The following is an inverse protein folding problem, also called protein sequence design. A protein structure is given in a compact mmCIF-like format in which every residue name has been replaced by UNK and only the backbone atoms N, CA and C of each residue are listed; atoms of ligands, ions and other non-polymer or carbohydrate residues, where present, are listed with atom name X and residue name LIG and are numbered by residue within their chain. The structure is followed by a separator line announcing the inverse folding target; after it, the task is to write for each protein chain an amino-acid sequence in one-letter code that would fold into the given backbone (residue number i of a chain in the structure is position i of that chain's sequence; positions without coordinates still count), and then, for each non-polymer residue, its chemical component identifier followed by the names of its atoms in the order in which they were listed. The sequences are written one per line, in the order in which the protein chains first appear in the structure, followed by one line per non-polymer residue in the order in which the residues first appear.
data_IF_243080204494
#
_entry.id   IF_243080204494
#
_cell.length_a   1.000
_cell.length_b   1.000
_cell.length_c   1.000
_cell.angle_alpha   90.00
_cell.angle_beta   90.00
_cell.angle_gamma   90.00
#
_symmetry.space_group_name_H-M   'P 1'
#
loop_
_entity.id
_entity.type
_entity.pdbx_description
1 polymer ?
#
# COMPACT_ATOMS: atom_id res chain seq x y z
N UNK A 1 -25.48 61.88 44.58
CA UNK A 1 -24.56 60.77 45.28
C UNK A 1 -24.57 60.41 43.68
N UNK A 2 -23.48 60.17 42.86
CA UNK A 2 -23.03 59.38 42.15
C UNK A 2 -22.57 57.87 42.42
N UNK A 3 -22.96 56.93 42.23
CA UNK A 3 -22.52 55.91 41.76
C UNK A 3 -21.72 55.45 41.12
N UNK A 4 -20.41 55.16 41.23
CA UNK A 4 -19.95 54.76 40.10
C UNK A 4 -19.82 53.02 40.25
N UNK A 5 -20.28 52.61 38.61
CA UNK A 5 -20.36 50.92 38.70
C UNK A 5 -19.18 51.15 38.24
N UNK A 6 -18.38 49.75 39.11
CA UNK A 6 -17.12 49.59 38.13
C UNK A 6 -17.51 48.71 37.40
N UNK A 7 -16.72 48.64 36.10
CA UNK A 7 -16.60 47.90 35.27
C UNK A 7 -15.80 46.73 35.12
N UNK A 8 -16.40 45.45 35.24
CA UNK A 8 -15.37 44.09 35.26
C UNK A 8 -14.83 43.87 33.93
N UNK A 9 -13.75 44.31 33.79
CA UNK A 9 -13.30 43.69 32.67
C UNK A 9 -12.81 42.13 32.33
N UNK A 10 -14.28 41.61 32.51
CA UNK A 10 -14.10 40.50 31.71
C UNK A 10 -12.88 40.01 30.58
N UNK A 11 -11.73 39.57 31.56
CA UNK A 11 -10.59 38.78 30.48
C UNK A 11 -10.76 37.78 29.98
N UNK A 12 -11.81 37.26 28.48
CA UNK A 12 -11.82 36.54 27.48
C UNK A 12 -10.23 35.51 27.35
N UNK A 13 -10.21 35.10 27.95
CA UNK A 13 -8.87 33.98 28.10
C UNK A 13 -9.62 32.99 26.96
N UNK A 14 -8.38 33.58 25.23
CA UNK A 14 -8.88 32.75 24.43
C UNK A 14 -8.39 31.66 24.51
N UNK A 15 -8.96 30.33 24.78
CA UNK A 15 -8.02 28.90 24.70
C UNK A 15 -7.91 28.57 23.45
N UNK A 16 -6.18 28.66 22.36
CA UNK A 16 -6.16 28.30 21.75
C UNK A 16 -5.84 26.85 21.65
N UNK A 17 -6.96 26.20 21.79
CA UNK A 17 -6.51 24.52 21.16
C UNK A 17 -5.52 24.34 19.81
N UNK A 18 -4.40 23.98 20.46
CA UNK A 18 -3.50 23.69 19.58
C UNK A 18 -4.00 22.19 19.14
N UNK A 19 -4.61 22.36 18.22
CA UNK A 19 -4.94 20.74 17.84
C UNK A 19 -3.73 20.25 16.90
N UNK A 20 -2.65 19.70 17.41
CA UNK A 20 -1.63 18.90 16.46
C UNK A 20 -2.44 18.08 15.35
N UNK A 21 -2.72 18.47 14.23
CA UNK A 21 -3.09 17.62 13.32
C UNK A 21 -1.94 16.29 12.73
N UNK A 22 -1.77 15.22 13.53
CA UNK A 22 -1.24 14.27 13.36
C UNK A 22 -1.46 13.41 12.47
N UNK A 23 -1.23 14.30 10.88
CA UNK A 23 -1.61 13.72 9.96
C UNK A 23 -1.24 12.08 9.79
N UNK A 24 -2.38 11.46 9.90
CA UNK A 24 -2.62 10.06 9.41
C UNK A 24 -2.39 10.29 8.26
N UNK A 25 -1.05 9.13 8.19
CA UNK A 25 -0.69 8.53 6.53
C UNK A 25 -1.72 7.46 6.34
N UNK A 26 -2.41 7.02 5.63
CA UNK A 26 -2.66 5.98 4.59
C UNK A 26 -1.81 5.36 4.44
N UNK A 27 -1.82 3.42 4.46
CA UNK A 27 -0.78 2.47 3.89
C UNK A 27 -0.39 2.35 2.52
N UNK A 28 0.49 2.67 1.85
CA UNK A 28 0.18 2.73 0.55
C UNK A 28 1.21 1.37 -0.24
N UNK A 29 1.07 1.25 -1.21
CA UNK A 29 1.35 -0.26 -2.18
C UNK A 29 1.81 0.20 -3.41
N UNK A 30 3.33 0.24 -3.58
CA UNK A 30 3.26 0.44 -5.25
C UNK A 30 4.49 0.05 -5.64
N UNK A 31 5.07 0.22 -7.40
CA UNK A 31 6.17 -0.74 -7.29
C UNK A 31 7.28 0.62 -7.43
N UNK A 32 8.47 0.29 -6.52
CA UNK A 32 9.84 0.89 -6.82
C UNK A 32 10.28 0.80 -7.88
N UNK A 33 10.69 -0.52 -8.29
CA UNK A 33 10.64 -0.53 -9.83
C UNK A 33 9.66 -1.93 -10.20
N UNK A 34 9.36 -2.39 -11.70
CA UNK A 34 9.49 -1.36 -12.69
C UNK A 34 9.18 0.16 -12.66
N UNK A 35 9.71 0.74 -13.29
CA UNK A 35 9.21 2.24 -14.00
C UNK A 35 7.82 1.64 -15.06
N UNK A 36 6.55 2.33 -14.91
CA UNK A 36 5.41 2.03 -16.52
C UNK A 36 5.94 3.04 -17.59
N UNK A 37 5.51 2.18 -18.19
CA UNK A 37 6.04 2.40 -19.79
C UNK A 37 7.59 1.69 -20.06
N UNK A 38 8.40 0.92 -19.19
CA UNK A 38 9.65 0.32 -18.63
C UNK A 38 9.49 -0.31 -19.86
N UNK A 39 11.05 -1.20 -20.36
CA UNK A 39 11.08 -2.11 -21.50
C UNK A 39 12.58 -2.60 -21.27
N UNK A 40 11.97 -4.00 -20.75
CA UNK A 40 13.00 -4.77 -20.14
C UNK A 40 13.38 -5.75 -21.28
N UNK A 41 14.73 -6.58 -21.33
CA UNK A 41 14.64 -8.06 -21.83
C UNK A 41 14.83 -8.89 -20.41
N UNK A 42 13.94 -9.99 -20.99
CA UNK A 42 14.00 -11.24 -20.52
C UNK A 42 13.46 -11.55 -18.86
N UNK A 43 13.76 -10.80 -18.76
CA UNK A 43 13.52 -10.86 -17.18
C UNK A 43 13.48 -9.07 -16.45
N UNK A 44 12.13 -9.20 -15.08
CA UNK A 44 11.68 -8.06 -14.94
C UNK A 44 12.59 -7.67 -13.65
N UNK A 45 13.40 -6.85 -12.63
CA UNK A 45 13.41 -6.77 -11.55
C UNK A 45 12.03 -6.18 -11.06
N UNK A 46 11.44 -6.33 -9.60
CA UNK A 46 10.67 -5.95 -9.19
C UNK A 46 10.45 -5.35 -8.09
N UNK A 47 10.82 -4.30 -7.54
CA UNK A 47 11.13 -4.09 -5.92
C UNK A 47 9.51 -3.73 -5.54
N UNK A 48 8.91 -4.20 -4.62
CA UNK A 48 7.99 -3.37 -3.97
C UNK A 48 7.94 -2.22 -3.16
N UNK A 49 7.17 -1.53 -2.99
CA UNK A 49 6.79 -0.46 -2.35
C UNK A 49 6.14 -0.30 -1.19
N UNK A 50 5.91 -0.89 0.25
CA UNK A 50 5.06 -0.13 1.10
C UNK A 50 5.34 0.68 1.91
N UNK A 51 4.38 1.23 2.21
CA UNK A 51 4.57 2.83 3.68
C UNK A 51 3.18 1.89 4.43
N UNK A 52 3.62 2.56 5.73
CA UNK A 52 2.87 2.45 6.71
C UNK A 52 2.17 1.59 6.81
N UNK A 53 2.79 0.18 6.52
CA UNK A 53 2.41 -1.19 6.75
C UNK A 53 3.86 -2.01 6.50
N UNK A 54 3.59 -3.70 6.90
CA UNK A 54 5.22 -3.84 7.30
C UNK A 54 4.82 -5.32 6.20
N UNK A 55 5.89 -6.04 6.40
CA UNK A 55 5.90 -7.10 5.70
C UNK A 55 6.32 -8.46 6.16
N UNK A 56 5.29 -8.97 6.60
CA UNK A 56 5.41 -10.15 7.18
C UNK A 56 5.49 -12.19 6.17
N UNK A 57 6.34 -13.43 6.82
CA UNK A 57 5.99 -14.18 5.84
C UNK A 57 4.80 -14.60 5.93
N UNK A 58 4.17 -15.17 4.93
CA UNK A 58 2.82 -16.24 5.21
C UNK A 58 2.80 -16.98 5.84
N UNK A 59 1.59 -16.94 6.31
CA UNK A 59 1.40 -17.91 8.24
C UNK A 59 1.65 -17.22 9.08
N UNK A 60 2.43 -16.11 8.83
CA UNK A 60 2.79 -15.41 10.20
C UNK A 60 1.69 -13.86 10.57
N UNK A 61 0.80 -14.37 11.26
CA UNK A 61 0.43 -13.12 11.82
C UNK A 61 0.25 -12.13 12.72
N UNK A 62 1.05 -11.29 12.14
CA UNK A 62 1.37 -9.26 12.60
C UNK A 62 0.60 -8.38 12.38
N UNK A 63 0.20 -7.76 13.32
CA UNK A 63 -0.22 -6.54 13.24
C UNK A 63 -0.06 -5.79 11.87
N UNK A 64 -0.88 -5.47 11.24
CA UNK A 64 -0.70 -4.11 9.62
C UNK A 64 0.76 -4.28 9.28
N UNK A 65 0.46 -5.85 8.56
CA UNK A 65 1.58 -6.80 7.97
C UNK A 65 0.72 -7.84 6.99
N UNK A 66 1.98 -7.73 5.85
CA UNK A 66 1.10 -8.84 5.01
C UNK A 66 2.54 -8.98 3.74
N UNK A 67 2.23 -10.17 2.70
CA UNK A 67 3.41 -10.49 2.19
C UNK A 67 2.59 -9.86 0.60
N UNK A 68 3.75 -9.83 -0.74
CA UNK A 68 3.67 -9.55 -1.88
C UNK A 68 3.33 -10.47 -2.23
N UNK A 69 1.91 -9.97 -3.25
CA UNK A 69 1.59 -11.12 -4.59
C UNK A 69 1.79 -9.61 -5.74
N UNK A 70 2.03 -10.69 -7.09
CA UNK A 70 2.00 -9.66 -8.10
C UNK A 70 0.93 -10.21 -9.56
N UNK A 71 0.42 -9.44 -10.08
CA UNK A 71 -1.07 -9.72 -10.61
C UNK A 71 -0.35 -9.25 -12.16
N UNK A 72 -0.27 -10.01 -13.00
CA UNK A 72 0.12 -10.15 -14.43
C UNK A 72 -0.83 -10.47 -15.25
N UNK A 73 -1.18 -9.61 -16.23
CA UNK A 73 -2.54 -9.40 -16.89
C UNK A 73 -3.84 -10.04 -16.86
N UNK A 74 -4.18 -9.60 -15.40
CA UNK A 74 -5.65 -10.37 -14.67
C UNK A 74 -5.55 -8.93 -13.81
N UNK A 75 -7.24 -9.46 -13.98
CA UNK A 75 -8.28 -8.22 -12.56
C UNK A 75 -7.61 -8.22 -11.62
N UNK A 76 -8.16 -7.66 -10.44
CA UNK A 76 -7.85 -7.91 -8.98
C UNK A 76 -9.21 -9.08 -8.71
N UNK A 77 -8.49 -10.07 -7.71
CA UNK A 77 -9.33 -10.86 -7.57
C UNK A 77 -10.65 -10.65 -6.34
N UNK A 78 -11.22 -11.83 -6.13
CA UNK A 78 -12.52 -11.08 -5.15
C UNK A 78 -11.58 -10.88 -3.75
N UNK A 79 -11.51 -9.75 -3.33
CA UNK A 79 -10.58 -9.86 -2.31
C UNK A 79 -10.93 -9.69 -0.88
N UNK A 80 -12.37 -10.83 -1.01
CA UNK A 80 -12.40 -11.42 0.37
C UNK A 80 -12.72 -13.10 0.73
N UNK A 81 -11.62 -13.79 -0.52
CA UNK A 81 -11.11 -14.52 -0.76
C UNK A 81 -9.69 -14.45 -0.66
N UNK A 82 -8.80 -15.81 -0.48
CA UNK A 82 -7.36 -16.02 -0.64
C UNK A 82 -6.88 -15.43 -1.99
N UNK A 83 -6.15 -15.58 -2.63
CA UNK A 83 -5.42 -14.54 -3.56
C UNK A 83 -5.33 -16.15 -4.66
N UNK A 84 -5.54 -16.24 -5.53
CA UNK A 84 -5.03 -17.45 -6.07
C UNK A 84 -3.63 -17.40 -6.59
N UNK A 85 -3.23 -18.50 -6.92
CA UNK A 85 -1.98 -18.84 -6.76
C UNK A 85 -1.56 -19.45 -8.21
N UNK A 86 -1.03 -18.62 -9.47
CA UNK A 86 -0.73 -19.61 -10.89
C UNK A 86 0.13 -18.47 -11.49
N UNK A 87 -0.17 -18.57 -12.94
CA UNK A 87 0.95 -17.81 -13.64
C UNK A 87 0.10 -15.88 -13.45
N UNK A 88 -0.82 -15.99 -13.89
CA UNK A 88 -1.19 -14.58 -13.37
C UNK A 88 -1.04 -13.89 -12.30
N UNK A 89 -1.22 -14.47 -10.96
CA UNK A 89 -1.18 -14.27 -9.93
C UNK A 89 0.22 -14.71 -9.22
N UNK A 90 1.13 -14.04 -9.02
CA UNK A 90 2.46 -14.68 -7.98
C UNK A 90 2.49 -14.18 -6.89
N UNK A 91 2.59 -15.22 -6.05
CA UNK A 91 3.09 -15.56 -5.08
C UNK A 91 4.39 -15.24 -4.24
N UNK A 92 4.78 -14.56 -2.98
CA UNK A 92 5.90 -14.29 -2.60
C UNK A 92 6.07 -13.96 -1.13
N UNK A 93 5.91 -15.67 -0.41
CA UNK A 93 5.46 -15.59 0.72
C UNK A 93 6.35 -15.79 1.36
N UNK A 94 7.77 -15.87 1.25
CA UNK A 94 8.93 -15.87 1.99
C UNK A 94 9.19 -14.24 2.94
N UNK A 95 8.24 -13.40 2.93
CA UNK A 95 8.77 -12.05 3.17
C UNK A 95 9.26 -11.00 2.59
N UNK A 96 9.68 -11.88 0.91
CA UNK A 96 10.12 -10.97 -0.02
C UNK A 96 9.92 -9.47 -0.43
N UNK A 97 10.91 -8.13 -0.26
CA UNK A 97 10.73 -7.29 -0.75
C UNK A 97 10.95 -7.01 -2.21
N UNK A 98 11.77 -7.84 -3.01
CA UNK A 98 11.90 -7.72 -4.39
C UNK A 98 11.66 -9.26 -4.56
N UNK A 99 11.96 -9.13 -6.05
CA UNK A 99 12.00 -10.61 -7.01
C UNK A 99 12.02 -9.86 -8.74
N UNK A 100 13.35 -10.88 -9.07
CA UNK A 100 13.17 -11.23 -10.34
C UNK A 100 12.30 -12.22 -11.28
N UNK A 101 11.42 -11.82 -12.14
CA UNK A 101 10.45 -12.45 -13.04
C UNK A 101 10.73 -12.53 -13.88
N UNK A 102 10.64 -13.52 -14.85
CA UNK A 102 11.23 -13.81 -16.17
C UNK A 102 10.01 -14.24 -16.88
N UNK A 103 9.49 -13.37 -18.14
CA UNK A 103 8.46 -13.36 -18.85
C UNK A 103 8.96 -13.14 -20.73
N UNK A 104 7.96 -13.92 -21.02
CA UNK A 104 7.81 -14.03 -22.54
C UNK A 104 8.14 -12.51 -23.37
N UNK A 105 8.93 -12.09 -24.20
CA UNK A 105 8.35 -10.86 -24.85
C UNK A 105 7.01 -10.33 -25.28
N UNK A 106 6.50 -9.21 -24.49
CA UNK A 106 5.55 -9.00 -25.03
C UNK A 106 4.86 -7.72 -23.87
N UNK A 107 3.67 -7.54 -23.77
CA UNK A 107 3.34 -6.12 -23.41
C UNK A 107 2.70 -6.75 -22.05
N UNK A 108 2.84 -6.14 -20.27
CA UNK A 108 1.98 -6.67 -19.64
C UNK A 108 1.63 -5.60 -18.91
N UNK A 109 0.51 -5.45 -17.75
CA UNK A 109 -0.17 -4.96 -16.83
C UNK A 109 0.46 -5.69 -16.09
N UNK A 110 0.78 -4.92 -14.61
CA UNK A 110 1.35 -5.36 -14.15
C UNK A 110 0.69 -4.75 -12.28
N UNK A 111 0.61 -5.44 -11.51
CA UNK A 111 -0.64 -4.99 -10.22
C UNK A 111 -0.12 -5.07 -9.23
N UNK A 112 0.00 -4.46 -7.88
CA UNK A 112 0.93 -5.02 -6.64
C UNK A 112 -0.45 -5.57 -5.65
N UNK A 113 -0.81 -6.46 -5.17
CA UNK A 113 -1.76 -6.85 -4.09
C UNK A 113 -1.35 -7.50 -2.90
N UNK A 114 -1.21 -7.23 -1.88
CA UNK A 114 -1.20 -7.37 -0.39
C UNK A 114 -2.00 -8.33 0.06
N UNK A 115 -1.66 -9.73 0.37
CA UNK A 115 -2.17 -10.44 1.13
C UNK A 115 -1.86 -10.40 3.25
N UNK A 116 -3.15 -10.95 3.37
CA UNK A 116 -2.54 -11.55 4.95
C UNK A 116 -1.78 -12.59 5.31
N UNK A 117 -1.79 -13.26 6.44
CA UNK A 117 -1.15 -14.46 7.01
C UNK A 117 -2.06 -15.80 6.38
N UNK A 118 -3.02 -15.16 5.70
CA UNK A 118 -4.53 -16.43 5.12
C UNK A 118 -4.12 -16.40 3.72
N UNK A 119 -3.32 -15.64 2.89
CA UNK A 119 -3.43 -14.86 1.49
C UNK A 119 -4.51 -14.23 0.73
N UNK A 120 -5.49 -13.41 1.95
CA UNK A 120 -6.77 -13.22 1.81
C UNK A 120 -5.96 -11.49 2.09
N UNK A 121 -6.61 -10.75 1.25
CA UNK A 121 -6.61 -8.67 1.11
C UNK A 121 -6.71 -8.57 2.59
N UNK A 122 -6.52 -7.70 2.92
CA UNK A 122 -7.08 -7.04 3.76
C UNK A 122 -8.34 -6.63 4.07
N UNK A 123 -9.32 -6.39 4.90
CA UNK A 123 -9.78 -5.35 5.16
C UNK A 123 -10.55 -4.14 4.17
N UNK A 124 -9.54 -3.31 4.04
CA UNK A 124 -8.75 -2.38 3.99
C UNK A 124 -8.01 -2.96 2.87
N UNK A 125 -8.07 -3.32 1.71
CA UNK A 125 -7.59 -3.88 0.73
C UNK A 125 -6.14 -3.20 0.30
N UNK A 126 -4.89 -3.70 0.24
CA UNK A 126 -4.18 -2.51 -0.48
C UNK A 126 -3.24 -3.07 -1.54
N UNK A 127 -3.65 -2.18 -2.76
CA UNK A 127 -3.02 -2.55 -4.26
C UNK A 127 -2.78 -1.40 -4.86
N UNK A 128 -1.40 -1.22 -5.61
CA UNK A 128 -1.16 -0.42 -6.83
C UNK A 128 -1.90 -0.63 -7.59
N UNK A 129 -1.45 1.21 -8.14
CA UNK A 129 -1.93 1.50 -9.65
C UNK A 129 -1.36 0.08 -10.55
N UNK A 130 -2.10 0.00 -11.43
CA UNK A 130 -1.83 -0.91 -12.51
C UNK A 130 -0.67 0.08 -13.35
N UNK A 131 0.77 -0.65 -13.68
CA UNK A 131 1.91 -0.31 -14.61
C UNK A 131 1.68 -1.03 -15.94
N UNK A 132 2.30 -0.83 -16.67
CA UNK A 132 2.54 -1.10 -18.06
C UNK A 132 3.77 -1.55 -18.23
N UNK A 133 3.99 -2.37 -18.97
CA UNK A 133 5.76 -2.68 -19.18
C UNK A 133 6.16 -3.53 -20.61
N UNK A 134 7.10 -3.60 -21.38
CA UNK A 134 7.51 -4.38 -22.27
C UNK A 134 8.64 -4.84 -22.10
N UNK A 135 8.49 -6.19 -22.88
CA UNK A 135 9.51 -7.61 -22.31
C UNK A 135 9.70 -7.41 -24.09
N UNK A 136 11.32 -7.29 -24.31
CA UNK A 136 11.80 -7.33 -25.67
C UNK A 136 12.43 -9.07 -25.52
#
# INVERSE_FOLDING_TARGET
RRRFVKGEIMKKILLLSFISLFGYTEPRLYFIEPANDSVHKESVHIKFGLQDFGVAPAGLDYPNSGHHHLIINAPLPDLSLPIPADFNYRHFGAGQTEAVVKLEPGTYKLQLLLGNYLHIPHQEALYSDVITITVE
#
